data_IF_211158671275
#
_entry.id   IF_211158671275
#
_cell.length_a   1.000
_cell.length_b   1.000
_cell.length_c   1.000
_cell.angle_alpha   90.00
_cell.angle_beta   90.00
_cell.angle_gamma   90.00
#
_symmetry.space_group_name_H-M   'P 1'
#
loop_
_entity.id
_entity.type
_entity.pdbx_description
1 polymer ?
#
# COMPACT_ATOMS: atom_id res chain seq x y z
N UNK A 1 31.59 -6.66 -1.23
CA UNK A 1 30.82 -5.48 -0.82
C UNK A 1 30.10 -4.72 -1.13
N UNK A 2 29.39 -4.04 -1.83
CA UNK A 2 29.27 -2.76 -2.04
C UNK A 2 28.12 -2.03 -1.83
N UNK A 3 28.45 -1.01 -1.19
CA UNK A 3 27.37 -0.12 -0.10
C UNK A 3 26.51 0.62 -0.63
N UNK A 4 25.05 0.71 -1.34
CA UNK A 4 24.21 1.45 -1.42
C UNK A 4 24.26 2.96 -1.29
N UNK A 5 24.01 3.42 -1.94
CA UNK A 5 24.31 5.15 -1.92
C UNK A 5 23.60 5.89 -1.17
N UNK A 6 23.41 6.82 -0.36
CA UNK A 6 22.70 7.63 0.13
C UNK A 6 22.46 8.56 -0.60
N UNK A 7 20.78 9.34 -0.42
CA UNK A 7 20.08 10.95 -0.96
C UNK A 7 19.99 11.31 0.41
N UNK A 8 20.55 12.30 0.98
CA UNK A 8 20.44 13.31 1.81
C UNK A 8 19.19 14.22 1.59
N UNK A 9 17.66 13.94 1.97
CA UNK A 9 17.11 15.05 1.44
C UNK A 9 16.94 15.57 3.06
N UNK A 10 17.40 17.00 2.79
CA UNK A 10 16.71 18.21 3.94
C UNK A 10 15.42 18.20 3.75
N UNK A 11 14.08 17.49 4.28
CA UNK A 11 13.37 17.60 4.49
C UNK A 11 13.62 19.29 5.71
N UNK A 12 13.48 20.19 5.18
CA UNK A 12 13.20 21.47 5.48
C UNK A 12 11.53 21.55 6.27
N UNK A 13 11.19 20.45 7.43
CA UNK A 13 10.31 20.82 7.90
C UNK A 13 9.98 22.24 8.31
N UNK A 14 9.72 23.29 7.66
CA UNK A 14 9.40 24.71 7.87
C UNK A 14 8.14 24.34 7.99
N UNK A 15 7.40 24.38 9.22
CA UNK A 15 6.17 24.55 9.98
C UNK A 15 6.18 26.04 9.86
N UNK A 16 5.74 26.19 8.18
CA UNK A 16 5.28 27.89 7.44
C UNK A 16 4.00 27.92 8.42
N UNK A 17 3.44 28.29 9.49
CA UNK A 17 2.62 29.12 9.51
C UNK A 17 2.95 29.63 8.79
N UNK A 18 1.50 30.05 8.30
CA UNK A 18 0.77 30.98 7.58
C UNK A 18 1.98 31.97 6.29
N UNK A 19 3.00 32.09 5.55
CA UNK A 19 3.64 32.99 4.78
C UNK A 19 2.17 33.88 4.48
N UNK A 20 2.06 34.84 5.50
CA UNK A 20 1.38 36.26 5.23
C UNK A 20 2.42 36.95 4.15
N UNK A 21 1.95 37.21 3.76
CA UNK A 21 2.65 37.63 2.78
C UNK A 21 2.11 39.31 2.97
N UNK A 22 2.83 40.12 4.37
CA UNK A 22 2.25 41.26 4.27
C UNK A 22 2.58 42.65 3.06
N UNK A 23 1.91 42.60 2.08
CA UNK A 23 1.91 43.17 0.70
C UNK A 23 1.58 44.91 1.79
N UNK A 24 2.42 45.77 2.21
CA UNK A 24 1.89 46.67 2.96
C UNK A 24 2.13 47.92 0.83
N UNK A 25 0.89 48.29 0.80
CA UNK A 25 0.77 48.71 -0.34
C UNK A 25 -0.10 50.00 0.12
N UNK A 26 0.64 51.17 -0.04
CA UNK A 26 -0.16 52.93 0.84
C UNK A 26 -0.73 52.83 -1.20
N UNK A 27 -1.79 53.09 -1.23
CA UNK A 27 -2.46 53.85 -2.13
C UNK A 27 -3.24 54.81 -1.42
N UNK A 28 -2.63 56.48 -1.79
CA UNK A 28 -2.73 57.56 -0.71
C UNK A 28 -3.62 57.84 0.17
N UNK A 29 -4.87 56.51 0.57
CA UNK A 29 -6.05 56.40 1.52
C UNK A 29 -6.10 55.52 2.11
N UNK A 30 -5.90 54.19 2.11
CA UNK A 30 -6.01 53.36 2.87
C UNK A 30 -4.74 52.53 2.86
N UNK A 31 -4.55 52.02 3.94
CA UNK A 31 -3.64 50.85 3.91
C UNK A 31 -3.81 49.42 4.27
N UNK A 32 -3.64 48.35 2.99
CA UNK A 32 -3.43 46.77 4.15
C UNK A 32 -2.58 46.15 4.76
N UNK A 33 -3.20 46.34 5.75
CA UNK A 33 -2.10 45.72 6.72
C UNK A 33 -1.76 44.15 6.73
N UNK A 34 -2.81 43.32 6.40
CA UNK A 34 -2.69 41.64 6.60
C UNK A 34 -3.75 41.27 5.21
N UNK A 35 -3.27 40.77 4.34
CA UNK A 35 -4.15 40.19 3.27
C UNK A 35 -3.60 38.47 3.22
N UNK A 36 -4.79 37.92 3.28
CA UNK A 36 -4.54 36.03 2.71
C UNK A 36 -5.74 35.60 1.82
N UNK A 37 -5.05 34.84 1.27
CA UNK A 37 -6.19 34.17 0.32
C UNK A 37 -5.35 32.30 0.09
N UNK A 38 -6.35 31.57 0.71
CA UNK A 38 -6.00 30.21 1.09
C UNK A 38 -7.45 29.40 0.47
N UNK A 39 -7.19 28.44 0.20
CA UNK A 39 -7.89 27.26 -0.04
C UNK A 39 -8.33 26.35 1.31
N UNK A 40 -9.36 26.23 1.73
CA UNK A 40 -10.12 25.66 3.06
C UNK A 40 -10.78 24.43 2.78
N UNK A 41 -10.55 23.27 2.51
CA UNK A 41 -11.69 21.94 1.49
C UNK A 41 -11.85 22.29 0.34
N UNK A 42 -13.32 23.09 0.01
CA UNK A 42 -14.15 23.33 -0.93
C UNK A 42 -14.62 24.64 -1.50
N UNK A 43 -13.65 25.13 -0.63
CA UNK A 43 -14.07 26.86 -0.37
C UNK A 43 -12.34 27.31 -0.24
N UNK A 44 -12.59 28.47 -1.13
CA UNK A 44 -11.82 29.90 -1.52
C UNK A 44 -12.12 30.78 0.03
N UNK A 45 -11.08 31.42 0.85
CA UNK A 45 -11.26 31.76 1.85
C UNK A 45 -10.22 33.29 1.55
N UNK A 46 -10.90 34.32 1.98
CA UNK A 46 -10.46 35.81 1.82
C UNK A 46 -10.32 36.33 2.91
N UNK A 47 -9.17 37.00 3.28
CA UNK A 47 -9.46 37.70 4.98
C UNK A 47 -8.40 38.85 4.46
N UNK A 48 -9.01 39.98 4.59
CA UNK A 48 -8.27 41.55 4.53
C UNK A 48 -8.40 42.19 5.89
N UNK A 49 -7.28 42.95 6.08
CA UNK A 49 -7.00 43.98 7.13
C UNK A 49 -6.97 44.84 6.67
N UNK A 50 -7.75 46.25 6.94
CA UNK A 50 -7.47 47.70 6.78
C UNK A 50 -7.44 48.44 7.54
N UNK A 51 -6.66 49.52 7.48
CA UNK A 51 -5.97 50.50 8.11
C UNK A 51 -6.59 51.97 7.36
N UNK A 52 -7.83 52.58 7.75
CA UNK A 52 -8.21 53.75 7.56
C UNK A 52 -8.39 55.01 8.42
N UNK A 53 -6.88 56.14 7.55
CA UNK A 53 -6.53 57.22 7.96
C UNK A 53 -7.22 58.19 7.02
N UNK A 54 -7.47 57.86 5.95
CA UNK A 54 -8.39 59.29 5.69
C UNK A 54 -9.57 59.57 5.80
N UNK A 55 -9.92 60.95 6.13
CA UNK A 55 -11.15 61.73 6.38
C UNK A 55 -11.99 61.98 5.54
N UNK A 56 -13.51 61.58 5.72
CA UNK A 56 -14.03 61.48 4.75
C UNK A 56 -15.01 63.23 4.67
N UNK A 57 -15.64 64.33 3.98
CA UNK A 57 -16.30 64.65 3.84
C UNK A 57 -18.19 64.08 4.05
N UNK A 58 -18.62 64.78 4.60
CA UNK A 58 -20.01 64.67 4.84
C UNK A 58 -20.94 64.00 4.35
N UNK A 59 -20.73 64.05 3.14
CA UNK A 59 -21.37 63.42 1.79
C UNK A 59 -20.91 62.61 1.08
N UNK A 60 -19.31 61.76 1.47
CA UNK A 60 -18.65 61.39 0.94
C UNK A 60 -18.73 59.45 1.37
N UNK A 61 -18.52 58.60 0.06
CA UNK A 61 -18.53 57.60 0.75
C UNK A 61 -17.61 56.59 -0.33
N UNK A 62 -16.67 55.55 0.17
CA UNK A 62 -15.64 55.26 -0.50
C UNK A 62 -16.01 53.66 -0.25
N UNK A 63 -15.87 52.97 -1.76
CA UNK A 63 -16.70 51.49 -1.78
C UNK A 63 -15.20 50.75 -2.15
N UNK A 64 -14.65 49.83 -1.51
CA UNK A 64 -13.48 48.72 -1.81
C UNK A 64 -14.28 47.78 -2.41
N UNK A 65 -13.95 46.66 -3.61
CA UNK A 65 -14.12 45.59 -4.06
C UNK A 65 -13.00 44.95 -4.18
N UNK A 66 -13.28 44.02 -3.42
CA UNK A 66 -11.88 42.86 -3.29
C UNK A 66 -12.32 41.91 -4.49
N UNK A 67 -10.83 41.66 -5.28
CA UNK A 67 -11.43 40.99 -6.80
C UNK A 67 -10.38 39.76 -6.56
N UNK A 68 -11.32 38.81 -6.77
CA UNK A 68 -10.68 37.41 -6.83
C UNK A 68 -10.37 37.05 -8.76
N UNK A 69 -8.99 37.04 -9.03
CA UNK A 69 -8.39 36.84 -10.39
C UNK A 69 -7.26 35.88 -11.30
N UNK A 70 -7.34 35.33 -12.14
CA UNK A 70 -6.22 34.59 -12.55
C UNK A 70 -5.54 35.73 -13.90
N UNK A 71 -4.73 34.52 -14.91
CA UNK A 71 -4.12 35.67 -15.32
C UNK A 71 -4.42 35.41 -16.96
N UNK A 72 -5.90 34.35 -17.29
CA UNK A 72 -6.76 33.45 -18.18
C UNK A 72 -7.88 34.77 -17.81
N UNK A 73 -8.30 35.83 -17.33
CA UNK A 73 -9.20 37.05 -17.43
C UNK A 73 -10.71 36.32 -16.21
N UNK A 74 -10.77 34.92 -15.95
CA UNK A 74 -11.29 34.86 -14.68
C UNK A 74 -11.48 35.58 -13.82
N UNK A 75 -12.51 36.30 -13.18
CA UNK A 75 -13.08 37.53 -12.47
C UNK A 75 -14.08 37.37 -11.33
N UNK A 76 -14.12 37.31 -10.28
CA UNK A 76 -14.99 36.71 -9.16
C UNK A 76 -14.80 38.59 -8.18
N UNK A 77 -15.99 39.22 -8.02
CA UNK A 77 -15.81 40.24 -7.26
C UNK A 77 -16.88 39.30 -6.28
N UNK A 78 -16.15 39.92 -5.12
CA UNK A 78 -16.41 39.44 -3.63
C UNK A 78 -17.37 40.92 -2.91
N UNK A 79 -18.41 40.46 -2.20
CA UNK A 79 -19.04 41.63 -1.52
C UNK A 79 -18.21 42.54 -1.29
N UNK A 80 -18.98 44.00 -1.32
CA UNK A 80 -18.15 45.36 -1.60
C UNK A 80 -18.28 45.73 -0.01
N UNK A 81 -17.09 46.23 0.62
CA UNK A 81 -16.60 46.95 1.70
C UNK A 81 -17.08 48.58 1.21
N UNK A 82 -17.87 49.24 2.40
CA UNK A 82 -18.54 50.30 2.03
C UNK A 82 -17.70 50.63 3.67
N UNK A 83 -17.17 52.32 3.22
CA UNK A 83 -16.53 53.55 4.27
C UNK A 83 -17.25 54.74 3.92
N UNK A 84 -18.33 54.97 5.39
CA UNK A 84 -19.22 55.70 4.72
C UNK A 84 -18.82 56.79 5.73
N UNK A 85 -19.13 58.42 5.44
CA UNK A 85 -19.27 59.38 6.18
C UNK A 85 -20.45 59.03 7.33
N UNK A 86 -20.73 59.82 8.32
CA UNK A 86 -21.67 59.80 9.22
C UNK A 86 -23.53 59.46 8.90
N UNK A 87 -23.09 60.65 7.93
CA UNK A 87 -24.66 60.57 6.81
C UNK A 87 -24.63 59.38 6.22
N UNK A 88 -23.82 59.15 4.70
CA UNK A 88 -24.06 58.32 3.98
C UNK A 88 -24.06 57.01 4.96
N UNK A 89 -23.71 56.65 5.83
CA UNK A 89 -23.76 55.45 6.81
C UNK A 89 -25.48 55.21 7.11
N UNK A 90 -26.30 56.32 7.67
CA UNK A 90 -27.50 56.12 7.72
C UNK A 90 -28.53 55.84 6.73
N UNK A 91 -27.79 56.26 5.38
CA UNK A 91 -28.68 56.11 4.38
C UNK A 91 -28.34 54.49 4.37
N UNK A 92 -26.98 54.21 4.05
CA UNK A 92 -26.21 52.62 4.10
C UNK A 92 -27.70 51.90 4.86
N UNK A 93 -27.83 51.97 6.14
CA UNK A 93 -28.47 51.35 6.96
C UNK A 93 -29.78 50.67 6.65
N UNK A 94 -30.44 52.22 6.15
CA UNK A 94 -32.09 52.22 5.81
C UNK A 94 -31.90 51.48 4.06
N UNK A 95 -31.06 51.41 3.56
CA UNK A 95 -31.41 50.86 2.21
C UNK A 95 -31.10 49.71 1.99
N UNK A 96 -30.05 48.87 3.10
CA UNK A 96 -29.48 47.26 2.67
C UNK A 96 -30.47 46.66 3.37
N UNK A 97 -31.45 47.27 3.68
CA UNK A 97 -32.99 46.27 4.20
C UNK A 97 -33.57 45.82 2.90
N UNK A 98 -32.93 45.94 1.67
CA UNK A 98 -33.61 45.72 0.32
C UNK A 98 -32.27 44.92 -0.48
N UNK A 99 -31.45 44.68 -0.61
CA UNK A 99 -30.40 44.40 -1.89
C UNK A 99 -28.79 43.68 -0.83
N UNK A 100 -28.16 43.46 0.36
CA UNK A 100 -27.07 43.03 -0.35
C UNK A 100 -27.12 42.69 1.64
N UNK A 101 -26.77 41.13 1.78
CA UNK A 101 -27.27 40.65 3.38
C UNK A 101 -25.86 40.59 3.50
N UNK A 102 -24.55 40.92 2.61
CA UNK A 102 -22.95 40.87 2.75
C UNK A 102 -22.48 41.47 2.57
N UNK A 103 -22.64 42.62 2.30
CA UNK A 103 -21.89 43.69 2.09
C UNK A 103 -21.48 44.40 3.78
N UNK A 104 -20.13 44.86 3.78
CA UNK A 104 -19.76 45.27 4.98
C UNK A 104 -19.25 46.18 5.33
N UNK A 105 -19.81 47.62 6.12
CA UNK A 105 -20.00 48.81 6.22
C UNK A 105 -19.20 49.44 7.38
N UNK A 106 -18.36 50.21 7.53
CA UNK A 106 -17.92 51.34 8.68
C UNK A 106 -18.46 52.70 8.40
N UNK A 107 -18.69 52.76 9.68
CA UNK A 107 -18.80 54.44 9.45
C UNK A 107 -17.42 55.13 10.07
N UNK A 108 -16.40 55.87 9.07
CA UNK A 108 -15.67 56.57 9.35
C UNK A 108 -15.85 57.70 10.34
N UNK A 109 -14.96 57.67 11.64
CA UNK A 109 -14.71 58.46 12.59
C UNK A 109 -13.30 59.37 12.03
N UNK A 110 -13.77 60.67 11.64
CA UNK A 110 -12.55 61.61 11.01
C UNK A 110 -11.68 61.96 12.36
N UNK A 111 -10.71 62.03 12.16
CA UNK A 111 -9.42 62.41 13.11
C UNK A 111 -8.96 60.97 13.85
N UNK A 112 -9.63 59.71 13.88
CA UNK A 112 -9.17 58.76 14.30
C UNK A 112 -8.69 57.67 13.58
N UNK A 113 -7.50 56.81 13.91
CA UNK A 113 -7.47 55.39 12.82
C UNK A 113 -8.34 54.55 12.91
N UNK A 114 -9.55 53.55 12.13
CA UNK A 114 -9.69 52.70 12.28
C UNK A 114 -9.29 51.81 11.31
N UNK A 115 -9.47 50.50 12.22
CA UNK A 115 -9.14 49.26 11.57
C UNK A 115 -10.13 48.57 11.02
N UNK A 116 -10.37 47.65 9.44
CA UNK A 116 -11.75 46.82 9.66
C UNK A 116 -11.02 45.74 8.90
N UNK A 117 -11.78 44.79 9.70
CA UNK A 117 -11.51 42.97 9.27
C UNK A 117 -12.49 42.50 8.23
N UNK A 118 -12.50 42.28 6.97
CA UNK A 118 -12.79 41.31 6.19
C UNK A 118 -12.89 39.82 6.11
N UNK A 119 -13.48 39.30 6.17
CA UNK A 119 -13.59 38.05 6.13
C UNK A 119 -14.84 37.35 4.74
N UNK A 120 -14.39 36.67 3.92
CA UNK A 120 -15.25 35.66 3.37
C UNK A 120 -14.89 34.76 2.65
N UNK A 121 -15.94 33.77 2.15
CA UNK A 121 -15.54 32.37 1.56
C UNK A 121 -16.56 32.02 0.95
N UNK A 122 -16.07 31.86 -0.25
CA UNK A 122 -16.79 31.61 -1.94
C UNK A 122 -16.35 29.96 -1.84
N UNK A 123 -17.16 29.14 -2.64
CA UNK A 123 -16.64 27.79 -3.59
C UNK A 123 -15.39 27.92 -4.59
N UNK A 124 -14.94 27.24 -4.19
CA UNK A 124 -13.67 27.02 -4.68
C UNK A 124 -13.46 26.45 -6.20
N UNK A 125 -13.22 26.98 -7.27
CA UNK A 125 -13.29 26.45 -8.89
C UNK A 125 -11.74 26.19 -9.02
N UNK A 126 -11.50 25.27 -9.80
CA UNK A 126 -10.59 24.91 -10.54
C UNK A 126 -9.28 25.82 -11.02
N UNK A 127 -9.74 26.80 -11.98
CA UNK A 127 -9.34 27.87 -12.27
C UNK A 127 -8.38 28.96 -11.13
N UNK A 128 -8.59 29.12 -10.06
CA UNK A 128 -8.49 29.68 -8.57
C UNK A 128 -7.36 29.45 -8.55
N UNK A 129 -6.89 28.34 -8.46
CA UNK A 129 -5.37 27.47 -8.34
C UNK A 129 -4.42 28.83 -8.37
N UNK A 130 -4.53 29.13 -9.19
CA UNK A 130 -3.65 30.66 -8.97
C UNK A 130 -3.64 31.49 -9.11
N UNK A 131 -4.96 31.75 -8.80
CA UNK A 131 -5.72 33.33 -8.54
C UNK A 131 -4.48 34.75 -7.67
N UNK A 132 -5.11 35.61 -7.43
CA UNK A 132 -4.32 36.58 -7.05
C UNK A 132 -5.87 37.63 -6.44
N UNK A 133 -5.51 38.39 -5.25
CA UNK A 133 -6.50 38.72 -4.55
C UNK A 133 -5.85 40.42 -5.12
N UNK A 134 -6.92 41.17 -5.30
CA UNK A 134 -6.93 42.57 -5.87
C UNK A 134 -8.43 43.41 -4.92
N UNK A 135 -7.52 44.59 -5.02
CA UNK A 135 -8.48 45.31 -3.99
C UNK A 135 -8.99 46.95 -5.53
N UNK A 136 -10.23 47.48 -5.54
CA UNK A 136 -10.36 48.35 -6.37
C UNK A 136 -11.11 49.48 -5.22
N UNK A 137 -10.47 50.15 -5.43
CA UNK A 137 -11.51 51.52 -4.60
C UNK A 137 -12.02 51.98 -5.78
N UNK A 138 -13.28 52.03 -5.60
CA UNK A 138 -14.39 52.70 -6.77
C UNK A 138 -15.08 53.93 -6.01
N UNK A 139 -14.71 55.20 -6.22
CA UNK A 139 -15.16 56.69 -5.33
C UNK A 139 -16.50 56.68 -6.19
N UNK A 140 -17.90 57.07 -5.15
CA UNK A 140 -18.94 57.64 -5.89
C UNK A 140 -18.75 59.03 -6.70
N UNK A 141 -18.81 59.14 -8.11
CA UNK A 141 -18.76 60.67 -8.69
C UNK A 141 -18.20 60.21 -10.10
N UNK A 142 -19.35 60.15 -10.89
CA UNK A 142 -19.58 60.47 -12.07
C UNK A 142 -18.22 59.91 -12.74
N UNK A 143 -18.43 58.57 -13.31
CA UNK A 143 -17.39 58.35 -14.51
C UNK A 143 -16.92 56.91 -14.23
N UNK A 144 -16.79 56.46 -14.98
CA UNK A 144 -16.03 55.14 -15.03
C UNK A 144 -14.48 55.19 -14.85
N UNK A 145 -13.54 54.59 -14.02
CA UNK A 145 -12.56 54.89 -13.94
C UNK A 145 -11.66 54.49 -15.09
N UNK A 146 -10.83 54.69 -16.02
CA UNK A 146 -10.19 54.41 -17.34
C UNK A 146 -9.17 54.27 -17.16
N UNK A 147 -8.88 53.45 -16.22
CA UNK A 147 -7.42 52.58 -15.67
C UNK A 147 -8.10 51.85 -13.95
N UNK A 148 -8.51 50.51 -14.28
CA UNK A 148 -8.26 50.12 -12.70
C UNK A 148 -7.08 50.10 -12.86
N UNK A 149 -6.83 50.67 -11.40
CA UNK A 149 -5.68 50.59 -10.39
C UNK A 149 -5.47 48.88 -9.83
N UNK A 150 -5.35 48.08 -10.58
CA UNK A 150 -5.77 46.49 -9.64
C UNK A 150 -4.33 46.61 -8.83
N UNK A 151 -4.46 46.07 -7.50
CA UNK A 151 -3.36 46.55 -6.58
C UNK A 151 -3.80 45.05 -6.15
N UNK A 152 -2.46 44.36 -6.17
CA UNK A 152 -2.62 42.99 -6.04
C UNK A 152 -2.06 42.48 -4.28
N UNK A 153 -2.82 42.15 -3.89
CA UNK A 153 -2.57 42.34 -2.31
C UNK A 153 -2.08 41.13 -1.45
N UNK A 154 -2.84 39.76 -2.60
CA UNK A 154 -2.53 38.34 -2.11
C UNK A 154 -2.34 37.07 -3.16
N UNK A 155 -1.70 36.19 -3.21
CA UNK A 155 -1.94 35.38 -4.31
C UNK A 155 -2.11 34.07 -3.61
N UNK A 156 -2.87 33.38 -3.99
CA UNK A 156 -3.18 32.03 -3.68
C UNK A 156 -1.77 30.87 -4.00
N UNK A 157 -0.85 30.51 -3.10
CA UNK A 157 0.02 29.55 -3.17
C UNK A 157 -0.68 28.36 -3.33
N UNK A 158 -0.49 27.22 -3.99
CA UNK A 158 -1.26 26.07 -3.98
C UNK A 158 0.09 25.31 -2.68
N UNK A 159 -0.33 24.94 -2.08
CA UNK A 159 0.28 24.11 -0.91
C UNK A 159 0.88 22.89 -1.47
N UNK A 160 2.29 23.11 -1.65
CA UNK A 160 2.88 22.55 -1.75
C UNK A 160 2.54 21.01 -2.24
N UNK A 161 2.13 19.70 -2.68
CA UNK A 161 1.50 18.36 -2.44
C UNK A 161 3.04 17.56 -1.72
N UNK A 162 2.90 17.54 -0.65
CA UNK A 162 3.87 16.23 -0.16
C UNK A 162 4.48 14.98 -1.18
N UNK A 163 5.21 15.21 -1.77
CA UNK A 163 5.52 13.69 -2.40
C UNK A 163 6.53 13.09 -1.41
N UNK A 164 6.28 11.89 -1.02
CA UNK A 164 7.88 11.85 -0.06
C UNK A 164 8.72 10.84 -1.00
N UNK A 165 9.74 11.15 -0.07
CA UNK A 165 11.07 10.98 -1.14
C UNK A 165 11.73 9.80 -0.36
N UNK A 166 11.43 8.48 -0.91
CA UNK A 166 11.58 7.48 -0.59
C UNK A 166 12.90 6.38 -1.40
N UNK A 167 13.38 5.91 0.05
CA UNK A 167 15.05 5.22 -0.71
C UNK A 167 13.89 3.71 -1.15
N UNK A 168 14.43 3.33 -2.07
CA UNK A 168 13.75 1.49 -2.42
C UNK A 168 15.52 0.87 -2.46
N UNK A 169 15.30 -0.34 -1.75
CA UNK A 169 16.55 -1.13 -1.87
C UNK A 169 16.69 -1.88 -2.93
N UNK A 170 17.95 -2.22 -3.50
CA UNK A 170 18.45 -3.49 -4.61
C UNK A 170 18.26 -4.74 -3.84
N UNK A 171 17.41 -5.99 -4.37
CA UNK A 171 17.99 -7.17 -3.61
C UNK A 171 18.64 -7.60 -4.13
N UNK A 172 19.18 -9.14 -3.37
CA UNK A 172 20.52 -9.82 -3.63
C UNK A 172 19.93 -10.33 -4.73
N UNK A 173 21.25 -10.78 -5.68
CA UNK A 173 21.19 -11.56 -6.73
C UNK A 173 21.27 -12.77 -6.75
N UNK A 174 19.93 -13.24 -6.51
CA UNK A 174 19.44 -14.89 -6.38
C UNK A 174 20.26 -15.66 -7.69
N UNK A 175 21.30 -16.48 -6.70
CA UNK A 175 22.36 -17.25 -7.63
C UNK A 175 21.69 -18.52 -8.29
N UNK A 176 20.72 -19.27 -7.55
CA UNK A 176 20.09 -20.52 -8.19
C UNK A 176 18.38 -20.20 -7.93
N UNK A 177 17.29 -19.92 -9.09
CA UNK A 177 16.18 -20.09 -8.61
C UNK A 177 15.84 -21.41 -8.86
N UNK A 178 15.57 -21.93 -7.46
CA UNK A 178 14.99 -23.06 -7.07
C UNK A 178 13.78 -22.48 -7.35
N UNK A 179 12.66 -23.43 -7.67
CA UNK A 179 11.03 -23.48 -7.22
C UNK A 179 10.64 -24.78 -6.86
N UNK A 180 9.38 -24.43 -6.55
CA UNK A 180 8.96 -25.74 -5.63
C UNK A 180 7.05 -25.93 -6.65
N UNK A 181 6.54 -26.73 -7.22
CA UNK A 181 5.35 -27.32 -7.10
C UNK A 181 4.95 -28.02 -6.01
N UNK A 182 3.74 -28.08 -5.50
CA UNK A 182 3.34 -28.92 -4.72
C UNK A 182 2.04 -29.76 -4.87
N UNK A 183 1.46 -30.60 -4.54
CA UNK A 183 0.09 -31.21 -4.61
C UNK A 183 0.01 -32.66 -3.54
N UNK A 184 -1.26 -33.07 -3.72
CA UNK A 184 -1.91 -34.48 -2.82
C UNK A 184 -2.46 -34.61 -4.12
N UNK A 185 -2.34 -36.09 -3.83
CA UNK A 185 -3.03 -37.50 -4.47
C UNK A 185 -3.93 -38.28 -3.80
N UNK A 186 -5.01 -38.25 -4.19
CA UNK A 186 -5.79 -39.83 -3.27
C UNK A 186 -6.01 -40.71 -3.80
N UNK A 187 -5.19 -41.36 -3.97
CA UNK A 187 -5.02 -42.90 -4.86
C UNK A 187 -5.55 -44.02 -4.03
N UNK A 188 -6.62 -44.56 -4.66
CA UNK A 188 -7.14 -45.69 -3.70
C UNK A 188 -6.59 -46.88 -4.42
N UNK A 189 -6.10 -47.51 -3.02
CA UNK A 189 -6.37 -49.05 -3.51
C UNK A 189 -7.36 -50.35 -2.83
N UNK A 190 -7.38 -51.22 -3.50
CA UNK A 190 -8.15 -51.96 -2.83
C UNK A 190 -7.36 -52.96 -1.60
N UNK A 191 -8.09 -53.80 -0.87
CA UNK A 191 -7.85 -54.00 0.44
C UNK A 191 -6.69 -55.00 0.26
N UNK A 192 -5.46 -54.60 1.03
CA UNK A 192 -4.18 -54.82 0.69
C UNK A 192 -3.49 -55.78 -0.07
N UNK A 193 -4.48 -54.29 -1.53
CA UNK A 193 -2.89 -54.59 -2.59
C UNK A 193 -2.32 -52.76 -2.53
N UNK A 194 -1.51 -53.30 -3.42
CA UNK A 194 -0.15 -52.15 -3.40
C UNK A 194 0.03 -51.62 -4.82
N UNK A 195 -0.94 -52.23 -6.12
CA UNK A 195 -0.20 -52.07 -7.32
C UNK A 195 -1.61 -50.61 -7.62
N UNK A 196 -1.65 -50.23 -8.38
CA UNK A 196 -2.35 -48.77 -9.26
C UNK A 196 -2.98 -49.51 -9.74
N UNK A 197 -4.19 -49.55 -9.74
CA UNK A 197 -5.35 -49.42 -10.77
C UNK A 197 -6.23 -48.41 -11.14
N UNK A 198 -5.83 -48.07 -12.61
CA UNK A 198 -5.89 -46.68 -13.33
C UNK A 198 -7.73 -46.62 -13.44
N UNK A 199 -8.51 -47.50 -13.13
CA UNK A 199 -9.82 -47.73 -13.10
C UNK A 199 -10.57 -47.62 -11.90
N UNK A 200 -9.54 -47.91 -11.15
CA UNK A 200 -10.52 -48.10 -9.77
C UNK A 200 -10.80 -46.91 -8.79
N UNK A 201 -11.79 -46.52 -8.42
CA UNK A 201 -12.36 -45.23 -7.96
C UNK A 201 -12.00 -44.07 -8.67
N UNK A 202 -11.51 -43.27 -7.91
CA UNK A 202 -11.25 -41.63 -8.69
C UNK A 202 -9.63 -41.38 -9.47
N UNK A 203 -8.86 -42.76 -9.29
CA UNK A 203 -7.34 -42.97 -9.83
C UNK A 203 -7.08 -42.19 -10.79
N UNK A 204 -7.87 -42.06 -11.54
CA UNK A 204 -7.63 -41.64 -12.97
C UNK A 204 -7.63 -40.07 -13.21
N UNK A 205 -8.44 -39.53 -12.12
CA UNK A 205 -8.64 -37.85 -11.91
C UNK A 205 -7.36 -37.64 -10.50
N UNK A 206 -7.09 -38.68 -9.58
CA UNK A 206 -5.98 -38.25 -8.95
C UNK A 206 -4.27 -38.31 -9.43
N UNK A 207 -4.56 -39.44 -10.70
CA UNK A 207 -3.27 -39.59 -11.26
C UNK A 207 -2.80 -38.38 -11.83
N UNK A 208 -3.93 -37.80 -12.91
CA UNK A 208 -3.86 -36.81 -13.27
C UNK A 208 -3.34 -35.50 -12.99
N UNK A 209 -3.26 -34.99 -11.67
CA UNK A 209 -2.83 -34.28 -10.85
C UNK A 209 -1.81 -33.91 -10.72
N UNK A 210 -1.01 -35.50 -10.67
CA UNK A 210 0.26 -35.04 -10.86
C UNK A 210 1.54 -35.22 -12.00
N UNK A 211 0.32 -35.89 -12.61
CA UNK A 211 1.07 -35.94 -14.19
C UNK A 211 0.75 -34.05 -14.66
N UNK A 212 -0.05 -33.52 -14.81
CA UNK A 212 -0.48 -32.36 -14.92
C UNK A 212 0.67 -31.16 -14.66
N UNK A 213 0.68 -31.44 -12.91
CA UNK A 213 1.80 -31.18 -12.44
C UNK A 213 3.43 -30.82 -12.75
N UNK A 214 3.79 -32.08 -12.97
CA UNK A 214 5.00 -32.43 -13.80
C UNK A 214 5.19 -32.08 -14.92
N UNK A 215 3.60 -31.60 -15.91
CA UNK A 215 3.67 -31.40 -17.44
C UNK A 215 4.10 -29.70 -17.38
N UNK A 216 3.21 -29.19 -16.24
CA UNK A 216 3.39 -27.60 -15.82
C UNK A 216 4.56 -27.00 -16.08
N UNK A 217 5.26 -27.86 -15.47
CA UNK A 217 6.62 -26.75 -15.41
C UNK A 217 7.69 -27.98 -16.45
N UNK A 218 7.49 -29.43 -16.59
CA UNK A 218 8.84 -29.85 -17.88
C UNK A 218 8.23 -28.80 -19.06
N UNK A 219 7.41 -28.57 -19.35
CA UNK A 219 7.12 -27.90 -20.69
C UNK A 219 7.76 -26.56 -20.70
N UNK A 220 7.74 -25.53 -19.71
CA UNK A 220 8.33 -24.87 -19.72
C UNK A 220 9.59 -24.53 -20.43
N UNK A 221 10.47 -24.05 -20.96
CA UNK A 221 11.61 -23.85 -21.77
C UNK A 221 12.62 -23.14 -20.85
N UNK A 222 12.02 -22.88 -19.95
CA UNK A 222 12.95 -22.10 -18.93
C UNK A 222 13.30 -22.67 -17.74
N UNK A 223 12.36 -23.52 -17.51
CA UNK A 223 13.30 -24.18 -16.21
C UNK A 223 13.56 -25.71 -17.05
N UNK A 224 14.33 -26.31 -15.20
CA UNK A 224 14.96 -28.10 -15.53
C UNK A 224 14.23 -28.37 -14.39
N UNK A 225 13.69 -29.35 -14.43
CA UNK A 225 13.20 -30.37 -12.82
C UNK A 225 14.63 -30.66 -12.28
N UNK A 226 15.13 -30.41 -11.65
CA UNK A 226 16.04 -31.04 -10.47
C UNK A 226 15.58 -32.33 -9.49
N UNK A 227 14.30 -32.31 -9.10
CA UNK A 227 13.90 -33.11 -8.37
C UNK A 227 12.29 -33.65 -8.31
N UNK A 228 11.87 -34.56 -7.91
CA UNK A 228 10.59 -35.30 -7.57
C UNK A 228 10.30 -35.90 -6.31
N UNK A 229 9.81 -35.35 -5.26
CA UNK A 229 9.56 -35.75 -4.27
C UNK A 229 8.33 -36.73 -3.94
N UNK A 230 8.16 -37.99 -3.56
CA UNK A 230 6.48 -38.24 -3.01
C UNK A 230 6.52 -39.09 -1.76
N UNK A 231 5.52 -38.32 -1.30
CA UNK A 231 5.62 -39.03 0.28
C UNK A 231 4.68 -39.67 0.64
N UNK A 232 4.48 -40.95 1.02
CA UNK A 232 3.12 -41.45 1.03
C UNK A 232 2.78 -41.56 2.38
N UNK A 233 1.77 -42.22 2.96
CA UNK A 233 0.62 -42.10 3.88
C UNK A 233 -0.09 -43.02 3.99
N UNK A 234 -0.19 -43.83 4.85
CA UNK A 234 -1.29 -44.62 5.47
C UNK A 234 -2.32 -43.90 6.32
N UNK A 235 -3.25 -44.31 7.20
CA UNK A 235 -4.54 -44.34 7.79
C UNK A 235 -3.79 -44.85 8.84
N UNK A 236 -4.18 -44.55 10.47
CA UNK A 236 -4.43 -45.02 11.65
C UNK A 236 -5.53 -46.36 11.96
N UNK A 237 -5.59 -46.64 10.72
CA UNK A 237 -6.41 -48.40 10.83
C UNK A 237 -5.77 -49.43 10.75
N UNK A 238 -5.38 -50.27 11.68
CA UNK A 238 -5.23 -52.03 11.57
C UNK A 238 -3.79 -51.46 12.37
N UNK A 239 -3.16 -52.81 12.43
CA UNK A 239 -1.61 -53.32 12.94
C UNK A 239 -0.58 -51.75 11.91
N UNK A 240 -0.02 -51.25 12.58
CA UNK A 240 1.19 -50.48 11.98
C UNK A 240 1.85 -50.97 11.89
N UNK A 241 2.46 -52.53 11.89
CA UNK A 241 3.52 -53.51 10.65
C UNK A 241 2.68 -52.99 9.63
N UNK A 242 1.33 -53.39 9.45
CA UNK A 242 0.82 -53.34 8.38
C UNK A 242 0.42 -52.52 7.72
N UNK A 243 0.40 -50.95 7.87
CA UNK A 243 0.45 -50.07 7.55
C UNK A 243 1.42 -49.25 6.75
N UNK A 244 2.89 -49.62 7.60
CA UNK A 244 4.01 -49.60 7.08
C UNK A 244 4.32 -49.51 6.19
N UNK A 245 4.41 -51.51 5.62
CA UNK A 245 4.37 -51.97 4.55
C UNK A 245 3.41 -51.45 3.22
N UNK A 246 2.33 -51.31 3.90
CA UNK A 246 1.11 -50.80 2.57
C UNK A 246 1.60 -49.11 2.19
N UNK A 247 1.77 -48.50 3.56
CA UNK A 247 2.34 -47.26 2.83
C UNK A 247 4.01 -47.11 1.76
N UNK A 248 5.01 -48.32 2.13
CA UNK A 248 5.99 -47.85 1.59
C UNK A 248 5.64 -48.63 0.39
N UNK A 249 5.52 -49.33 0.28
CA UNK A 249 4.78 -50.06 -1.06
C UNK A 249 4.03 -49.38 -2.18
N UNK A 250 3.32 -48.86 -1.36
CA UNK A 250 2.22 -48.26 -2.26
C UNK A 250 3.07 -46.97 -2.86
N UNK A 251 3.63 -45.96 -1.89
CA UNK A 251 4.54 -45.27 -2.27
C UNK A 251 6.20 -45.95 -3.82
N UNK A 252 6.23 -46.75 -3.49
CA UNK A 252 7.51 -47.41 -4.76
C UNK A 252 6.37 -47.44 -5.94
N UNK A 253 4.77 -47.97 -5.83
CA UNK A 253 4.05 -48.12 -6.92
C UNK A 253 3.93 -47.17 -7.45
N UNK A 254 3.89 -45.75 -6.53
CA UNK A 254 3.36 -44.33 -7.22
C UNK A 254 4.71 -44.36 -8.38
N UNK A 255 6.18 -43.99 -7.61
CA UNK A 255 7.20 -43.79 -7.88
C UNK A 255 7.60 -44.71 -9.34
N UNK A 256 6.79 -46.01 -9.67
CA UNK A 256 7.26 -46.73 -10.81
C UNK A 256 6.21 -46.16 -11.94
N UNK A 257 5.15 -45.99 -11.63
CA UNK A 257 4.13 -44.98 -12.27
C UNK A 257 4.38 -44.09 -12.68
N UNK A 258 5.20 -42.88 -12.27
CA UNK A 258 5.25 -41.55 -12.48
C UNK A 258 6.81 -41.98 -13.61
N UNK A 259 7.86 -43.16 -13.19
CA UNK A 259 9.09 -42.91 -13.75
C UNK A 259 8.98 -44.11 -15.28
N UNK A 260 7.42 -44.35 -15.14
CA UNK A 260 7.06 -45.22 -16.57
C UNK A 260 6.97 -44.02 -17.53
N UNK A 261 6.42 -43.21 -17.08
CA UNK A 261 5.72 -41.90 -17.61
C UNK A 261 6.91 -40.87 -18.43
N UNK A 262 7.86 -40.80 -17.95
CA UNK A 262 8.84 -39.92 -18.14
C UNK A 262 10.01 -40.67 -17.61
N UNK A 263 10.93 -40.47 -18.81
CA UNK A 263 11.84 -40.65 -18.79
C UNK A 263 13.26 -39.98 -17.65
N UNK A 264 12.78 -39.75 -16.67
CA UNK A 264 13.95 -39.30 -15.42
C UNK A 264 14.96 -40.75 -15.35
N UNK A 265 16.10 -40.20 -14.79
CA UNK A 265 16.89 -40.53 -14.25
C UNK A 265 16.45 -41.38 -12.80
N UNK A 266 16.85 -42.31 -12.13
CA UNK A 266 16.00 -42.92 -11.18
C UNK A 266 16.29 -42.04 -10.04
N UNK A 267 17.18 -41.35 -10.17
CA UNK A 267 18.08 -40.15 -8.98
C UNK A 267 17.35 -39.27 -8.78
N UNK A 268 16.29 -39.10 -9.62
CA UNK A 268 15.62 -37.66 -9.46
C UNK A 268 13.90 -37.88 -8.77
N UNK A 269 13.58 -39.25 -8.38
CA UNK A 269 12.35 -39.51 -7.80
C UNK A 269 13.21 -40.05 -6.57
N UNK A 270 12.73 -39.07 -5.49
CA UNK A 270 12.78 -39.46 -3.85
C UNK A 270 11.65 -39.34 -3.63
N UNK A 271 11.45 -40.64 -2.58
CA UNK A 271 9.95 -41.74 -2.10
C UNK A 271 10.14 -41.57 -0.54
N UNK A 272 9.23 -41.23 0.45
CA UNK A 272 9.11 -41.17 1.93
C UNK A 272 8.19 -42.06 2.41
N UNK A 273 7.86 -41.96 3.44
CA UNK A 273 7.03 -42.68 3.40
C UNK A 273 6.17 -42.06 5.43
N UNK A 274 4.59 -42.20 5.50
CA UNK A 274 5.10 -42.12 7.14
C UNK A 274 3.77 -43.10 7.37
N UNK A 275 4.11 -44.45 8.03
CA UNK A 275 3.28 -45.19 8.12
C UNK A 275 1.58 -45.13 8.58
N UNK A 276 1.54 -44.07 9.60
CA UNK A 276 0.30 -43.95 10.10
C UNK A 276 0.20 -42.12 10.01
N UNK A 277 -0.68 -41.43 9.32
CA UNK A 277 -1.02 -40.32 9.55
C UNK A 277 -1.57 -39.54 10.43
N UNK A 278 -1.34 -39.47 11.65
CA UNK A 278 -1.49 -39.03 12.97
C UNK A 278 -1.67 -36.97 13.42
N UNK A 279 -0.81 -36.81 12.67
CA UNK A 279 -0.62 -34.95 12.50
C UNK A 279 -2.04 -34.92 11.51
N UNK A 280 -2.04 -35.74 10.48
CA UNK A 280 -3.70 -35.12 9.66
C UNK A 280 -4.70 -35.69 10.36
N UNK A 281 -4.76 -36.82 11.51
CA UNK A 281 -5.60 -36.97 12.11
C UNK A 281 -5.60 -35.93 13.12
N UNK A 282 -4.74 -35.12 13.95
CA UNK A 282 -4.84 -34.33 14.53
C UNK A 282 -4.92 -33.25 13.99
N UNK A 283 -4.84 -32.65 12.90
CA UNK A 283 -5.49 -31.34 12.17
C UNK A 283 -6.90 -31.66 11.88
N UNK A 284 -7.24 -32.55 11.61
CA UNK A 284 -8.92 -33.08 11.52
C UNK A 284 -9.44 -32.87 12.68
N UNK A 285 -9.11 -33.21 13.52
CA UNK A 285 -9.79 -33.23 14.84
C UNK A 285 -9.69 -31.88 15.30
N UNK A 286 -8.82 -31.32 15.38
CA UNK A 286 -8.51 -29.55 15.49
C UNK A 286 -10.00 -28.73 14.99
N UNK A 287 -10.04 -28.93 13.76
CA UNK A 287 -11.25 -27.93 12.84
C UNK A 287 -12.20 -28.50 13.65
N UNK A 288 -12.69 -29.43 14.26
CA UNK A 288 -14.16 -29.96 14.79
C UNK A 288 -14.78 -29.66 15.79
N UNK A 289 -16.22 -29.68 16.18
CA UNK A 289 -16.70 -29.47 17.50
C UNK A 289 -17.13 -30.78 17.85
N UNK A 290 -16.85 -31.70 18.07
CA UNK A 290 -17.12 -32.96 18.60
C UNK A 290 -17.19 -32.77 20.28
N UNK A 291 -18.35 -33.64 20.78
CA UNK A 291 -18.21 -33.41 22.31
C UNK A 291 -17.05 -33.85 23.32
N UNK A 292 -16.43 -34.91 22.48
CA UNK A 292 -15.12 -36.04 23.38
C UNK A 292 -13.97 -35.28 22.65
N UNK A 293 -13.69 -34.08 22.28
CA UNK A 293 -12.71 -33.92 20.94
C UNK A 293 -11.63 -33.61 22.22
N UNK A 294 -11.94 -33.11 23.23
CA UNK A 294 -10.71 -33.08 24.38
C UNK A 294 -9.94 -34.32 24.41
N UNK A 295 -10.64 -35.29 25.21
CA UNK A 295 -10.37 -36.74 25.50
C UNK A 295 -9.41 -37.46 24.45
N UNK A 296 -10.26 -37.50 23.12
CA UNK A 296 -9.37 -38.02 21.61
C UNK A 296 -8.13 -37.59 21.44
N UNK A 297 -8.15 -36.07 21.85
CA UNK A 297 -7.02 -35.06 21.42
C UNK A 297 -5.88 -35.79 22.26
N UNK A 298 -6.04 -36.01 23.39
CA UNK A 298 -4.75 -36.34 24.29
C UNK A 298 -4.64 -37.77 24.40
N UNK A 299 -5.39 -38.23 23.75
CA UNK A 299 -5.21 -39.72 23.14
C UNK A 299 -4.20 -39.95 21.64
N UNK A 300 -4.83 -39.38 21.20
CA UNK A 300 -3.99 -38.51 19.68
C UNK A 300 -2.41 -38.11 19.97
N UNK A 301 -2.64 -37.25 20.41
CA UNK A 301 -1.47 -36.39 21.19
C UNK A 301 -0.52 -36.85 21.95
N UNK A 302 -0.86 -38.27 22.71
CA UNK A 302 0.02 -38.78 23.09
C UNK A 302 1.57 -40.04 22.78
N UNK A 303 2.47 -39.71 23.89
CA UNK A 303 3.19 -41.00 23.04
C UNK A 303 3.47 -42.41 23.20
N UNK A 304 2.06 -42.82 23.35
CA UNK A 304 1.76 -44.28 23.34
C UNK A 304 1.71 -44.75 21.98
N UNK A 305 2.23 -46.10 22.17
CA UNK A 305 2.09 -47.39 20.65
C UNK A 305 0.41 -46.74 20.30
N UNK A 306 0.99 -46.51 18.38
CA UNK A 306 -0.03 -46.29 17.50
C UNK A 306 -1.48 -47.44 17.74
N UNK A 307 -1.14 -48.58 17.31
CA UNK A 307 -2.19 -49.30 17.67
C UNK A 307 -2.58 -49.31 18.76
N UNK A 308 -2.41 -48.86 20.26
CA UNK A 308 -2.79 -48.52 21.47
C UNK A 308 -3.60 -47.28 21.10
N UNK A 309 -3.26 -46.16 20.64
CA UNK A 309 -4.32 -44.63 20.64
C UNK A 309 -5.37 -45.08 19.44
N UNK A 310 -5.40 -46.04 18.86
CA UNK A 310 -6.50 -46.76 17.20
C UNK A 310 -7.04 -47.43 18.55
N UNK A 311 -6.68 -48.94 19.20
CA UNK A 311 -7.27 -49.49 19.92
C UNK A 311 -8.32 -48.76 21.19
N UNK A 312 -7.81 -47.79 21.96
CA UNK A 312 -8.44 -46.99 22.69
C UNK A 312 -9.47 -46.11 22.16
N UNK A 313 -9.29 -45.26 21.31
CA UNK A 313 -10.34 -44.39 20.45
C UNK A 313 -11.40 -45.62 19.97
N UNK A 314 -11.27 -46.67 19.47
CA UNK A 314 -12.27 -47.30 19.40
C UNK A 314 -13.31 -47.98 20.29
N UNK A 315 -12.43 -48.10 21.50
CA UNK A 315 -13.20 -49.41 22.54
C UNK A 315 -14.05 -47.66 23.30
N UNK A 316 -13.66 -46.50 23.37
CA UNK A 316 -13.87 -45.78 24.08
C UNK A 316 -15.16 -44.78 23.80
N UNK A 317 -14.78 -44.48 22.27
CA UNK A 317 -15.46 -44.08 21.37
C UNK A 317 -16.00 -44.34 20.24
N UNK A 318 -16.82 -45.78 20.34
CA UNK A 318 -17.23 -46.13 19.05
C UNK A 318 -17.90 -45.31 17.76
N UNK A 319 -18.75 -44.40 18.63
CA UNK A 319 -19.44 -44.11 17.47
C UNK A 319 -18.44 -42.78 16.89
N UNK A 320 -17.68 -42.11 17.09
CA UNK A 320 -16.33 -41.07 16.80
C UNK A 320 -15.60 -42.02 15.34
N UNK A 321 -15.67 -43.36 16.16
CA UNK A 321 -14.62 -44.22 14.97
C UNK A 321 -15.05 -44.59 14.44
N UNK A 322 -16.57 -45.25 14.26
CA UNK A 322 -16.71 -45.33 13.10
C UNK A 322 -17.23 -44.62 11.63
N UNK A 323 -17.57 -43.02 12.56
CA UNK A 323 -17.19 -41.67 11.96
C UNK A 323 -15.93 -41.64 10.94
N UNK A 324 -15.41 -41.81 11.46
CA UNK A 324 -13.47 -41.44 11.17
C UNK A 324 -13.18 -42.70 10.36
N UNK A 325 -13.63 -44.03 10.33
CA UNK A 325 -13.52 -44.70 9.67
C UNK A 325 -14.45 -44.51 8.04
N UNK A 326 -15.42 -43.76 8.09
CA UNK A 326 -15.64 -43.46 6.93
C UNK A 326 -15.71 -42.47 6.03
N UNK A 327 -15.05 -41.34 6.91
CA UNK A 327 -15.07 -40.17 6.72
C UNK A 327 -13.23 -39.37 6.16
N UNK A 328 -12.57 -40.11 7.71
CA UNK A 328 -11.39 -39.28 7.53
C UNK A 328 -10.40 -40.53 7.59
N UNK A 329 -10.13 -41.70 7.60
CA UNK A 329 -9.41 -42.32 6.94
C UNK A 329 -8.80 -42.65 5.47
N UNK A 330 -10.33 -42.75 4.77
CA UNK A 330 -9.72 -42.17 3.50
C UNK A 330 -9.03 -41.29 3.33
N UNK A 331 -9.38 -40.50 3.85
CA UNK A 331 -8.22 -38.21 3.29
C UNK A 331 -7.00 -39.12 3.75
N UNK A 332 -6.73 -39.56 5.22
CA UNK A 332 -5.29 -39.73 5.87
C UNK A 332 -4.73 -40.96 4.95
N UNK A 333 -5.75 -41.88 3.54
CA UNK A 333 -4.51 -42.30 2.58
C UNK A 333 -4.26 -41.57 1.23
N UNK A 334 -3.13 -40.86 1.62
CA UNK A 334 -2.98 -39.66 0.65
C UNK A 334 -1.42 -39.98 -0.02
N UNK A 335 -0.92 -39.36 -1.16
CA UNK A 335 0.10 -38.75 -1.32
C UNK A 335 0.83 -37.36 -1.43
N UNK A 336 1.61 -36.78 -0.95
CA UNK A 336 1.90 -35.70 -1.15
C UNK A 336 3.35 -36.15 -2.43
N UNK A 337 2.87 -35.23 -2.89
CA UNK A 337 4.28 -34.69 -3.88
C UNK A 337 4.79 -33.23 -4.62
N UNK A 338 6.39 -33.34 -4.37
CA UNK A 338 6.90 -31.90 -4.81
C UNK A 338 7.93 -31.97 -5.98
N UNK A 339 7.29 -31.41 -7.09
CA UNK A 339 8.50 -31.27 -8.42
C UNK A 339 8.92 -30.08 -7.60
N UNK A 340 10.63 -29.79 -7.85
CA UNK A 340 11.80 -28.60 -7.27
C UNK A 340 12.36 -28.72 -9.18
N UNK A 341 12.49 -27.60 -9.28
CA UNK A 341 12.87 -26.94 -10.43
C UNK A 341 14.08 -25.77 -10.36
N UNK A 342 15.04 -25.90 -11.31
CA UNK A 342 15.52 -24.38 -11.37
C UNK A 342 15.11 -23.74 -12.58
N UNK A 343 14.82 -22.31 -12.57
CA UNK A 343 14.76 -21.28 -13.40
C UNK A 343 16.16 -21.06 -13.68
N UNK A 344 16.15 -20.50 -15.20
CA UNK A 344 17.52 -19.76 -15.16
C UNK A 344 17.25 -18.64 -15.39
N UNK A 345 18.50 -17.50 -15.58
CA UNK A 345 18.01 -16.12 -15.36
C UNK A 345 17.67 -15.38 -16.46
N UNK A 346 16.74 -14.59 -16.51
CA UNK A 346 16.10 -13.76 -18.00
C UNK A 346 16.52 -12.53 -17.77
N UNK A 347 16.81 -11.94 -19.03
CA UNK A 347 16.93 -10.94 -19.49
C UNK A 347 15.58 -9.62 -19.15
N UNK A 348 15.63 -8.27 -19.08
CA UNK A 348 14.80 -7.17 -18.64
C UNK A 348 13.61 -7.84 -19.61
N UNK A 349 13.57 -7.66 -21.05
CA UNK A 349 12.99 -8.36 -22.41
C UNK A 349 12.19 -9.28 -21.49
N UNK A 350 12.86 -10.28 -21.50
CA UNK A 350 11.89 -11.49 -21.25
C UNK A 350 11.52 -11.51 -19.83
N UNK A 351 11.83 -10.95 -18.89
CA UNK A 351 11.40 -10.26 -17.35
C UNK A 351 9.71 -10.03 -17.33
N UNK A 352 9.70 -9.28 -18.55
CA UNK A 352 8.17 -8.54 -19.17
C UNK A 352 7.22 -9.74 -19.30
N UNK A 353 7.90 -10.84 -20.41
CA UNK A 353 6.55 -11.49 -20.23
C UNK A 353 6.51 -12.57 -19.73
N UNK A 354 7.57 -12.87 -18.78
CA UNK A 354 7.48 -13.57 -17.84
C UNK A 354 6.74 -13.27 -16.42
N UNK A 355 7.07 -11.72 -15.76
CA UNK A 355 5.63 -10.96 -14.76
C UNK A 355 4.06 -11.48 -15.53
N UNK A 356 4.19 -11.28 -16.69
CA UNK A 356 2.80 -11.14 -17.19
C UNK A 356 2.09 -13.01 -17.31
N UNK A 357 3.10 -13.58 -17.67
CA UNK A 357 2.22 -15.41 -17.72
C UNK A 357 2.47 -16.11 -16.32
N UNK A 358 4.32 -15.87 -15.55
CA UNK A 358 4.21 -16.79 -14.72
C UNK A 358 5.18 -16.31 -13.62
N UNK A 359 4.84 -15.06 -13.70
CA UNK A 359 5.90 -14.52 -12.42
C UNK A 359 6.42 -14.83 -11.02
N UNK A 360 6.19 -15.64 -10.57
CA UNK A 360 7.13 -16.63 -10.24
C UNK A 360 7.89 -17.22 -9.95
N UNK A 361 8.56 -17.31 -11.32
CA UNK A 361 9.72 -17.63 -11.81
C UNK A 361 10.54 -16.49 -12.36
N UNK A 362 10.35 -15.11 -11.65
CA UNK A 362 10.99 -14.30 -11.59
C UNK A 362 11.81 -14.56 -9.79
N UNK A 363 13.24 -13.45 -10.19
CA UNK A 363 13.79 -13.66 -8.74
C UNK A 363 12.98 -11.93 -8.04
N UNK A 364 13.45 -11.81 -7.54
CA UNK A 364 12.93 -10.46 -6.86
C UNK A 364 13.67 -9.34 -7.27
N UNK A 365 14.95 -10.02 -7.80
CA UNK A 365 16.28 -8.58 -8.29
C UNK A 365 15.82 -8.47 -9.69
N UNK A 366 15.32 -9.47 -10.76
CA UNK A 366 14.75 -9.58 -11.50
C UNK A 366 13.00 -8.76 -11.78
N UNK A 367 12.44 -8.65 -10.60
CA UNK A 367 11.27 -7.66 -10.58
C UNK A 367 11.74 -6.40 -10.61
N UNK A 368 12.74 -6.42 -9.66
CA UNK A 368 13.29 -5.03 -9.18
C UNK A 368 14.20 -3.54 -10.39
N UNK A 369 14.73 -4.75 -11.25
CA UNK A 369 15.28 -4.33 -12.57
C UNK A 369 14.10 -3.95 -13.67
N UNK A 370 13.07 -5.00 -13.40
CA UNK A 370 12.24 -4.92 -14.37
C UNK A 370 11.11 -3.58 -14.50
N UNK A 371 10.98 -3.38 -13.03
CA UNK A 371 9.83 -1.85 -12.40
C UNK A 371 10.80 -0.88 -12.34
N UNK A 372 12.69 -0.64 -12.66
CA UNK A 372 13.06 0.82 -13.17
C UNK A 372 13.29 1.08 -14.57
N UNK A 373 12.39 0.14 -15.30
CA UNK A 373 12.26 0.51 -16.70
C UNK A 373 10.93 1.17 -16.93
N UNK A 374 9.69 1.21 -15.67
CA UNK A 374 9.12 1.95 -16.16
C UNK A 374 9.09 3.40 -15.02
N UNK A 375 8.25 4.52 -15.61
CA UNK A 375 8.30 5.82 -14.63
C UNK A 375 7.72 5.34 -13.34
N UNK A 376 8.59 5.84 -12.59
CA UNK A 376 8.32 5.75 -11.46
C UNK A 376 7.02 6.40 -10.45
N UNK A 377 6.25 5.47 -9.84
CA UNK A 377 4.48 5.65 -9.41
C UNK A 377 3.65 5.67 -10.26
N UNK A 378 4.14 4.75 -11.32
CA UNK A 378 2.93 4.04 -12.70
C UNK A 378 2.26 3.27 -12.40
N UNK A 379 1.63 2.74 -12.78
CA UNK A 379 0.66 1.60 -12.19
C UNK A 379 1.12 0.17 -12.72
N UNK A 380 1.93 -0.18 -13.54
CA UNK A 380 3.18 -0.69 -13.73
C UNK A 380 4.07 -1.11 -12.39
N UNK A 381 4.60 0.62 -12.23
CA UNK A 381 5.90 0.18 -11.96
C UNK A 381 5.13 -0.10 -10.48
N UNK A 382 3.80 0.40 -9.41
CA UNK A 382 3.91 -0.18 -8.51
C UNK A 382 3.24 -1.48 -8.24
N UNK A 383 2.19 -1.96 -9.57
CA UNK A 383 2.13 -3.64 -9.79
C UNK A 383 3.36 -4.33 -9.53
N UNK A 384 4.55 -3.98 -9.73
CA UNK A 384 5.30 -5.30 -10.00
C UNK A 384 6.08 -4.89 -8.32
N UNK A 385 6.47 -4.04 -7.76
CA UNK A 385 6.36 -4.32 -6.12
C UNK A 385 5.75 -5.16 -5.87
N UNK A 386 4.42 -4.32 -5.70
CA UNK A 386 3.13 -5.35 -4.94
C UNK A 386 3.34 -6.64 -5.20
N UNK A 387 3.37 -7.19 -6.86
CA UNK A 387 3.87 -8.76 -6.76
C UNK A 387 4.20 -9.46 -6.17
N UNK A 388 6.02 -8.79 -6.05
CA UNK A 388 6.92 -8.99 -5.58
C UNK A 388 6.77 -9.17 -4.03
N UNK A 389 6.11 -8.35 -3.27
CA UNK A 389 5.66 -8.85 -1.86
C UNK A 389 4.88 -9.82 -1.75
N UNK A 390 4.04 -10.06 -2.66
CA UNK A 390 3.02 -10.90 -2.41
C UNK A 390 3.67 -12.51 -2.42
N UNK A 391 4.94 -12.48 -3.69
CA UNK A 391 5.47 -13.45 -3.76
C UNK A 391 6.71 -14.14 -2.39
N UNK A 392 7.05 -13.13 -2.21
CA UNK A 392 8.39 -13.15 -1.55
C UNK A 392 7.84 -12.46 0.20
N UNK A 393 6.78 -12.24 0.84
CA UNK A 393 6.08 -11.99 1.94
C UNK A 393 6.90 -11.99 3.23
N UNK A 394 7.76 -12.80 3.47
CA UNK A 394 9.05 -12.60 4.22
C UNK A 394 10.15 -12.07 3.93
N UNK A 395 10.35 -11.47 2.83
CA UNK A 395 11.79 -10.60 2.49
C UNK A 395 11.50 -9.74 2.79
N UNK A 396 12.55 -9.07 3.35
CA UNK A 396 12.72 -7.93 3.88
C UNK A 396 12.71 -6.59 3.14
N UNK A 397 13.91 -6.66 2.57
CA UNK A 397 13.80 -5.56 1.07
C UNK A 397 12.11 -5.85 0.15
N UNK A 398 12.03 -6.95 -0.33
CA UNK A 398 10.66 -7.01 -0.55
C UNK A 398 9.54 -6.12 0.38
N UNK A 399 9.62 -5.99 1.44
CA UNK A 399 8.57 -5.37 2.52
C UNK A 399 8.66 -3.94 2.54
N UNK A 400 10.25 -3.80 2.32
CA UNK A 400 10.51 -2.01 2.77
C UNK A 400 9.93 -1.63 1.11
N UNK A 401 10.13 -1.88 -0.16
CA UNK A 401 10.39 -1.59 -1.26
C UNK A 401 8.68 -1.22 -1.05
N UNK A 402 7.93 -2.25 -0.98
CA UNK A 402 6.42 -2.07 -1.04
C UNK A 402 5.70 -1.04 -0.36
N UNK A 403 6.59 -1.00 0.78
CA UNK A 403 5.90 -0.28 2.12
C UNK A 403 6.18 1.29 1.27
N UNK A 404 7.33 1.72 0.65
CA UNK A 404 7.55 2.91 0.01
C UNK A 404 6.52 2.83 -1.07
N UNK A 405 5.98 1.82 -1.93
CA UNK A 405 5.09 1.87 -3.21
C UNK A 405 3.33 2.69 -1.69
N UNK A 406 3.40 1.84 -1.33
CA UNK A 406 1.97 2.58 -0.21
C UNK A 406 2.03 3.69 0.18
N UNK A 407 3.42 4.40 0.90
CA UNK A 407 3.59 5.20 1.34
C UNK A 407 3.01 6.58 0.16
N UNK A 408 3.92 6.31 -0.95
CA UNK A 408 3.98 7.15 -2.03
C UNK A 408 1.97 7.05 -2.01
N UNK A 409 0.97 6.48 -2.43
CA UNK A 409 -0.12 6.32 -2.71
C UNK A 409 -0.66 6.92 -1.65
N UNK A 410 -0.32 7.17 -0.51
CA UNK A 410 -0.87 7.59 0.78
C UNK A 410 -1.80 6.64 1.57
N UNK A 411 -1.29 5.13 1.26
CA UNK A 411 -1.87 3.90 1.47
C UNK A 411 -0.77 3.47 3.22
N UNK A 412 -1.34 4.48 4.64
CA UNK A 412 -0.88 4.32 5.56
C UNK A 412 -1.12 2.88 6.36
N UNK A 413 -2.19 2.58 6.38
CA UNK A 413 -2.60 1.10 6.80
C UNK A 413 -1.75 0.36 6.01
N UNK A 414 -1.69 0.03 4.82
CA UNK A 414 -1.02 -1.55 4.20
C UNK A 414 0.78 -0.95 4.55
N UNK A 415 1.25 0.29 4.37
CA UNK A 415 2.45 1.01 4.64
C UNK A 415 2.80 -0.06 6.13
N UNK A 416 1.74 0.25 7.20
CA UNK A 416 2.49 -0.17 8.55
C UNK A 416 2.64 -1.62 8.27
N UNK A 417 1.76 -2.26 7.85
CA UNK A 417 2.24 -3.78 8.01
C UNK A 417 3.51 -4.14 7.04
N UNK A 418 3.91 -4.07 5.67
CA UNK A 418 4.96 -4.20 5.64
C UNK A 418 5.98 -3.63 5.95
N UNK A 419 6.36 -2.45 6.67
CA UNK A 419 7.35 -1.82 7.64
C UNK A 419 7.45 -2.68 8.74
N UNK A 420 6.39 -3.18 9.07
CA UNK A 420 7.03 -4.46 10.60
C UNK A 420 7.73 -5.30 9.82
N UNK A 421 7.77 -5.76 8.77
CA UNK A 421 8.58 -6.83 8.27
C UNK A 421 10.01 -6.43 7.09
N UNK A 422 10.04 -4.95 7.73
CA UNK A 422 11.16 -4.28 6.86
C UNK A 422 12.59 -4.50 7.67
N UNK A 423 13.76 -4.35 7.10
CA UNK A 423 15.05 -4.91 7.57
C UNK A 423 15.00 -3.77 8.36
N UNK A 424 16.09 -3.21 9.42
CA UNK A 424 16.63 -2.74 10.43
C UNK A 424 17.53 -1.45 9.75
N UNK A 425 17.17 -0.78 9.40
CA UNK A 425 17.93 -0.10 8.01
C UNK A 425 17.31 1.42 8.14
N UNK A 426 18.41 2.80 8.19
CA UNK A 426 18.05 3.89 7.81
C UNK A 426 17.16 4.03 6.54
N UNK A 427 16.96 3.61 5.46
CA UNK A 427 15.69 3.74 4.75
C UNK A 427 14.37 3.04 5.46
N UNK A 428 14.34 2.16 5.84
CA UNK A 428 13.22 1.47 6.99
C UNK A 428 12.83 2.80 8.17
N UNK A 429 13.90 3.51 8.66
CA UNK A 429 13.71 5.02 9.50
C UNK A 429 13.26 5.81 8.98
N UNK A 430 13.68 6.01 7.73
CA UNK A 430 12.93 7.12 7.14
C UNK A 430 11.72 6.89 6.57
N UNK A 431 11.36 5.72 5.58
CA UNK A 431 10.00 5.03 5.73
C UNK A 431 9.04 5.44 6.95
N UNK A 432 9.31 4.65 7.99
CA UNK A 432 8.90 5.02 9.22
C UNK A 432 8.30 6.26 9.44
N UNK A 433 8.85 7.72 9.61
CA UNK A 433 9.12 8.87 9.37
C UNK A 433 8.24 9.39 9.08
N UNK A 434 8.22 9.32 7.44
CA UNK A 434 7.10 9.32 6.02
C UNK A 434 6.22 8.93 6.93
N UNK A 435 5.68 7.64 7.39
CA UNK A 435 4.14 6.72 8.20
C UNK A 435 4.04 8.05 8.62
N UNK A 436 4.79 8.22 9.99
CA UNK A 436 4.14 8.80 11.18
C UNK A 436 3.59 10.34 10.61
N UNK A 437 4.28 11.07 9.33
CA UNK A 437 4.15 12.22 9.13
C UNK A 437 2.42 12.42 8.45
N UNK A 438 2.47 11.20 7.21
CA UNK A 438 1.01 11.28 7.10
C UNK A 438 -0.09 10.66 7.99
N UNK A 439 0.18 10.25 8.63
CA UNK A 439 -0.86 10.15 9.69
C UNK A 439 -0.88 11.18 10.86
N UNK A 440 -0.03 12.56 10.78
CA UNK A 440 -0.33 13.34 11.49
C UNK A 440 0.21 13.58 12.53
N UNK A 441 1.24 12.40 12.86
CA UNK A 441 1.75 12.41 13.81
C UNK A 441 3.45 12.74 13.86
N UNK A 442 3.18 14.49 13.57
CA UNK A 442 4.35 15.27 13.44
C UNK A 442 5.63 15.35 14.61
N UNK A 443 5.20 14.90 15.83
CA UNK A 443 6.28 15.08 16.78
C UNK A 443 7.08 13.84 16.42
N UNK A 444 6.77 12.93 16.19
CA UNK A 444 7.45 11.48 16.01
C UNK A 444 7.84 10.93 15.09
N UNK A 445 7.20 11.77 13.84
CA UNK A 445 8.18 11.82 12.38
C UNK A 445 9.41 12.63 12.79
N UNK A 446 9.29 14.02 13.05
CA UNK A 446 10.61 14.64 13.52
C UNK A 446 11.44 14.15 14.49
N UNK A 447 10.86 13.20 15.22
CA UNK A 447 11.77 12.38 16.33
C UNK A 447 12.95 11.49 15.35
N UNK A 448 12.03 10.64 14.35
CA UNK A 448 12.21 9.93 14.07
C UNK A 448 13.69 9.47 12.88
N UNK A 449 12.95 11.10 11.66
CA UNK A 449 13.85 11.90 11.07
C UNK A 449 15.07 12.27 11.32
N UNK A 450 15.29 12.98 12.72
CA UNK A 450 16.51 13.39 13.50
C UNK A 450 17.28 12.47 13.55
N UNK A 451 17.01 11.23 13.99
CA UNK A 451 17.77 9.85 14.12
C UNK A 451 18.47 9.85 13.03
N UNK A 452 17.77 9.95 12.03
CA UNK A 452 18.31 9.24 10.97
C UNK A 452 19.76 10.65 10.05
N UNK A 453 19.82 11.70 10.34
CA UNK A 453 20.66 12.17 10.13
C UNK A 453 21.79 12.27 10.66
N UNK A 454 22.07 11.30 12.11
CA UNK A 454 23.07 11.07 12.77
C UNK A 454 23.81 9.63 12.44
N UNK A 455 23.16 8.92 11.50
CA UNK A 455 23.89 7.96 10.62
C UNK A 455 24.18 8.31 9.24
N UNK A 456 23.74 9.73 8.95
CA UNK A 456 24.11 9.85 7.00
C UNK A 456 25.32 10.47 7.19
N UNK A 457 25.76 10.97 8.70
CA UNK A 457 27.14 11.66 8.44
C UNK A 457 28.40 11.24 8.57
N UNK A 458 28.23 9.55 8.33
CA UNK A 458 29.22 8.67 8.27
C UNK A 458 29.70 7.99 7.67
N UNK A 459 29.12 8.53 6.31
CA UNK A 459 29.07 6.95 5.00
C UNK A 459 28.96 8.16 3.77
N UNK A 460 30.33 8.08 3.12
CA UNK A 460 30.22 8.82 1.64
C UNK A 460 29.52 8.05 0.90
N UNK A 461 28.63 8.91 -0.14
CA UNK A 461 28.01 9.01 -0.62
C UNK A 461 28.80 8.57 -2.26
N UNK A 462 28.38 6.90 -2.74
CA UNK A 462 28.28 6.76 -4.17
C UNK A 462 26.83 6.37 -4.73
N UNK A 463 26.49 7.50 -5.71
CA UNK A 463 25.38 7.07 -7.19
C UNK A 463 24.31 6.40 -6.59
N UNK A 464 23.29 7.65 -6.35
CA UNK A 464 21.68 7.13 -6.61
C UNK A 464 20.99 7.82 -7.60
N UNK A 465 20.50 6.98 -8.25
CA UNK A 465 19.64 7.50 -9.94
C UNK A 465 18.37 8.27 -9.26
N UNK A 466 18.97 9.92 -9.80
CA UNK A 466 17.73 10.72 -9.62
C UNK A 466 16.96 10.63 -10.76
N UNK A 467 15.57 10.05 -10.35
CA UNK A 467 14.38 10.39 -11.51
C UNK A 467 14.10 12.22 -11.44
N UNK A 468 14.70 12.61 -12.76
CA UNK A 468 14.21 14.13 -12.74
C UNK A 468 12.32 13.78 -13.39
N UNK A 469 12.08 14.77 -12.14
CA UNK A 469 10.31 14.73 -12.15
C UNK A 469 10.13 16.55 -12.92
N UNK A 470 9.82 16.52 -14.37
CA UNK A 470 9.17 17.43 -15.05
C UNK A 470 7.93 17.84 -14.63
#
# INVERSE_FOLDING_TARGET
MKTGGFFIITIILSLSIQAQTVVTKETGTIRTTSSSLYKAGKELVVSISIDITRDLSSNESMVLVPIVCDTLEHRLELPPIYINSRKQHIVFLRETSKKEKSAQALQRKNGNKQTMHYLQSVPFEQWMNQATLSLIEKSCGCGIPDAEDFICIARLHPRPTFVPQLAFLTPQVETSKIRTEKGSAFIDFPVNVTAIHKEFSNNVIELNKIIETINTVKNDSNVSITRISIHGYASPDGPLQLNERLARERTRTLKEYVSQLYPFDGKYIHTTYTPEDWEGFEALLSDTTFQDKEAIMKIVTSNMHPDRKEEIIRMRFPAFYRFVLKHWFVILRHSDYTVEYHVRPFTIEESQKVFDTNPKNLSLEEMFRLALTYTPGSATYNKIFMTAVQLFPDNPTANLNAACIALIQKDTKTAAVFLEKAPPLPETTLAKGVLCFLQGNFKEAKATLKKQRHYSGSRKTQDCYKPTIT
#
